data_IF_276234615142
#
_entry.id   IF_276234615142
#
_cell.length_a   1.000
_cell.length_b   1.000
_cell.length_c   1.000
_cell.angle_alpha   90.00
_cell.angle_beta   90.00
_cell.angle_gamma   90.00
#
_symmetry.space_group_name_H-M   'P 1'
#
loop_
_entity.id
_entity.type
_entity.pdbx_description
1 polymer ?
#
# COMPACT_ATOMS: atom_id res chain seq x y z
N UNK A 1 21.99 18.93 48.84
CA UNK A 1 20.47 19.34 48.59
C UNK A 1 20.48 18.81 47.57
N UNK A 2 19.09 17.34 47.63
CA UNK A 2 18.60 16.69 46.83
C UNK A 2 17.40 16.92 46.51
N UNK A 3 16.94 17.51 45.10
CA UNK A 3 15.55 17.67 45.11
C UNK A 3 14.99 16.09 44.40
N UNK A 4 14.38 15.00 44.90
CA UNK A 4 13.51 14.07 44.54
C UNK A 4 12.37 14.67 43.67
N UNK A 5 11.95 14.35 42.60
CA UNK A 5 10.84 14.71 42.07
C UNK A 5 9.61 13.29 42.60
N UNK A 6 8.64 14.00 43.67
CA UNK A 6 7.43 13.11 43.73
C UNK A 6 6.85 12.00 42.91
N UNK A 7 6.43 11.20 42.89
CA UNK A 7 5.58 10.70 42.23
C UNK A 7 4.04 11.03 42.21
N UNK A 8 2.92 10.19 41.44
CA UNK A 8 1.70 9.80 41.23
C UNK A 8 1.10 11.12 41.43
N UNK A 9 -0.21 11.27 40.80
CA UNK A 9 -1.82 11.81 41.47
C UNK A 9 -2.51 11.01 39.84
N UNK A 10 -3.30 9.74 40.28
CA UNK A 10 -4.90 9.40 39.88
C UNK A 10 -5.68 9.70 38.59
N UNK A 11 -5.81 8.83 38.43
CA UNK A 11 -7.32 8.31 37.54
C UNK A 11 -8.49 8.69 38.02
N UNK A 12 -9.14 9.94 37.56
CA UNK A 12 -10.56 10.04 38.05
C UNK A 12 -11.13 10.11 36.38
N UNK A 13 -12.39 9.20 36.65
CA UNK A 13 -13.64 9.07 35.64
C UNK A 13 -13.90 10.66 35.64
N UNK A 14 -14.99 10.28 34.70
CA UNK A 14 -15.67 11.94 34.17
C UNK A 14 -16.47 11.61 32.59
N UNK A 15 -17.47 11.07 31.83
CA UNK A 15 -18.37 11.19 32.17
C UNK A 15 -19.30 11.00 30.66
N UNK A 16 -20.11 9.71 31.30
CA UNK A 16 -20.81 9.02 29.92
C UNK A 16 -22.36 10.09 30.07
N UNK A 17 -22.84 10.66 29.29
CA UNK A 17 -24.14 10.97 29.40
C UNK A 17 -24.18 10.96 28.06
N UNK A 18 -25.26 10.62 27.17
CA UNK A 18 -26.33 10.96 26.27
C UNK A 18 -27.29 9.99 25.37
N UNK A 19 -28.23 10.03 26.67
CA UNK A 19 -29.48 9.88 25.97
C UNK A 19 -29.98 8.82 24.58
N UNK A 20 -30.87 8.02 25.06
CA UNK A 20 -32.07 7.69 23.96
C UNK A 20 -33.04 8.57 24.01
N UNK A 21 -33.42 8.80 22.45
CA UNK A 21 -34.61 8.97 22.49
C UNK A 21 -35.21 8.78 20.90
N UNK A 22 -36.18 8.31 20.24
CA UNK A 22 -36.96 8.39 19.41
C UNK A 22 -36.80 8.51 17.65
N UNK A 23 -37.17 7.70 17.36
CA UNK A 23 -37.21 7.42 15.49
C UNK A 23 -38.76 8.09 15.23
N UNK A 24 -38.50 9.09 14.46
CA UNK A 24 -39.47 9.69 13.70
C UNK A 24 -39.30 9.89 11.90
N UNK A 25 -39.64 8.82 11.39
CA UNK A 25 -39.55 8.90 9.69
C UNK A 25 -40.42 9.95 9.14
N UNK A 26 -39.18 10.69 8.33
CA UNK A 26 -39.14 11.49 7.27
C UNK A 26 -38.90 11.55 5.89
N UNK A 27 -39.05 11.76 4.74
CA UNK A 27 -38.40 11.19 3.16
C UNK A 27 -37.40 12.26 3.32
N UNK A 28 -36.10 11.32 2.62
CA UNK A 28 -35.05 11.59 2.30
C UNK A 28 -34.65 12.90 1.10
N UNK A 29 -34.58 14.01 1.09
CA UNK A 29 -33.84 15.15 0.40
C UNK A 29 -32.70 14.98 1.25
N UNK A 30 -32.10 14.87 -0.19
CA UNK A 30 -30.29 15.29 0.11
C UNK A 30 -30.00 16.76 0.65
N UNK A 31 -29.25 16.54 2.23
CA UNK A 31 -29.36 17.68 2.78
C UNK A 31 -27.54 17.55 2.72
N UNK A 32 -27.14 19.08 2.37
CA UNK A 32 -25.44 18.76 2.69
C UNK A 32 -25.05 18.66 3.86
N UNK A 33 -24.21 17.13 3.75
CA UNK A 33 -23.54 17.11 5.31
C UNK A 33 -22.50 18.13 5.88
N UNK A 34 -22.71 18.50 6.77
CA UNK A 34 -21.47 19.65 7.26
C UNK A 34 -20.40 19.24 7.11
N UNK A 35 -19.42 20.14 6.51
CA UNK A 35 -17.61 19.70 5.86
C UNK A 35 -17.45 19.61 7.40
N UNK A 36 -17.29 18.15 7.87
CA UNK A 36 -16.34 18.08 8.87
C UNK A 36 -14.60 18.29 8.48
N UNK A 37 -14.03 18.40 9.49
CA UNK A 37 -12.57 18.74 8.89
C UNK A 37 -12.07 17.44 9.27
N UNK A 38 -10.79 16.91 8.34
CA UNK A 38 -10.61 15.40 8.55
C UNK A 38 -9.62 15.49 9.93
N UNK A 39 -9.07 14.15 10.25
CA UNK A 39 -8.21 14.01 11.55
C UNK A 39 -7.07 14.09 11.01
N UNK A 40 -5.87 14.03 11.96
CA UNK A 40 -4.50 14.11 11.50
C UNK A 40 -4.05 12.90 10.87
N UNK A 41 -4.93 11.39 11.80
CA UNK A 41 -5.27 10.14 11.50
C UNK A 41 -5.73 9.75 10.16
N UNK A 42 -6.50 10.56 9.42
CA UNK A 42 -7.08 10.29 8.73
C UNK A 42 -6.45 11.03 7.40
N UNK A 43 -5.03 11.69 7.49
CA UNK A 43 -4.24 12.35 6.57
C UNK A 43 -3.29 11.25 6.81
N UNK A 44 -2.74 11.26 7.94
CA UNK A 44 -1.67 10.36 7.56
C UNK A 44 -1.84 8.77 6.99
N UNK A 45 -3.13 8.06 6.98
CA UNK A 45 -3.42 6.59 6.43
C UNK A 45 -3.54 7.23 4.78
N UNK A 46 -3.92 8.48 4.62
CA UNK A 46 -3.92 8.77 3.27
C UNK A 46 -2.88 8.69 2.51
N UNK A 47 -1.67 9.55 3.20
CA UNK A 47 -0.85 9.32 2.72
C UNK A 47 0.57 8.40 2.83
N UNK A 48 0.07 7.42 3.64
CA UNK A 48 0.79 6.25 4.10
C UNK A 48 0.70 5.63 2.72
N UNK A 49 2.39 4.96 2.19
CA UNK A 49 2.64 4.51 1.65
C UNK A 49 3.03 2.95 1.87
N UNK A 50 2.78 1.91 1.06
CA UNK A 50 3.15 0.75 1.99
C UNK A 50 4.19 0.51 2.21
N UNK A 51 4.75 -0.46 2.95
CA UNK A 51 5.71 -0.63 4.04
C UNK A 51 6.80 -1.47 2.68
N UNK A 52 8.32 -1.57 2.76
CA UNK A 52 8.96 -2.22 1.78
C UNK A 52 8.80 -3.69 1.54
N UNK A 53 8.19 -4.55 2.43
CA UNK A 53 7.35 -6.31 2.83
C UNK A 53 6.27 -5.98 2.46
N UNK A 54 5.39 -4.83 2.89
CA UNK A 54 4.00 -5.12 2.20
C UNK A 54 3.60 -5.87 0.74
N UNK A 55 3.02 -7.02 0.86
CA UNK A 55 2.56 -8.20 -0.27
C UNK A 55 1.93 -6.96 -1.64
N UNK A 56 1.14 -6.19 -1.47
CA UNK A 56 0.81 -5.78 -2.76
C UNK A 56 1.83 -4.84 -3.23
N UNK A 57 2.49 -4.01 -2.15
CA UNK A 57 3.90 -3.56 -2.80
C UNK A 57 4.88 -4.33 -4.31
N UNK A 58 5.03 -6.04 -3.35
CA UNK A 58 6.19 -6.87 -4.08
C UNK A 58 4.90 -7.27 -5.49
N UNK A 59 3.82 -7.34 -5.07
CA UNK A 59 2.92 -7.73 -6.45
C UNK A 59 2.76 -7.01 -7.83
N UNK A 60 2.97 -5.06 -6.81
CA UNK A 60 2.90 -4.25 -8.05
C UNK A 60 3.98 -4.54 -8.85
N UNK A 61 5.29 -4.35 -8.02
CA UNK A 61 6.41 -4.44 -8.51
C UNK A 61 6.77 -5.31 -9.70
N UNK A 62 6.16 -6.73 -9.20
CA UNK A 62 6.56 -7.77 -10.09
C UNK A 62 5.47 -7.48 -11.56
N UNK A 63 4.19 -7.23 -11.25
CA UNK A 63 3.86 -6.81 -12.44
C UNK A 63 4.07 -5.88 -13.28
N UNK A 64 4.76 -4.50 -12.72
CA UNK A 64 5.46 -3.61 -13.77
C UNK A 64 6.57 -4.48 -14.44
N UNK A 65 7.74 -5.28 -13.89
CA UNK A 65 8.13 -6.27 -14.32
C UNK A 65 7.81 -7.15 -15.08
N UNK A 66 7.24 -7.71 -14.80
CA UNK A 66 6.10 -8.95 -15.89
C UNK A 66 6.34 -8.04 -17.57
N UNK A 67 5.23 -6.49 -16.97
CA UNK A 67 5.25 -5.75 -18.25
C UNK A 67 6.56 -5.54 -19.11
N UNK A 68 7.45 -5.41 -18.46
CA UNK A 68 8.69 -4.82 -18.90
C UNK A 68 8.96 -6.33 -20.00
N UNK A 69 8.89 -7.59 -19.45
CA UNK A 69 9.58 -8.51 -19.99
C UNK A 69 8.60 -8.56 -20.92
N UNK A 70 7.57 -9.03 -20.88
CA UNK A 70 6.42 -9.37 -21.56
C UNK A 70 6.26 -8.30 -23.01
N UNK A 71 6.45 -7.32 -22.99
CA UNK A 71 6.07 -5.96 -24.16
C UNK A 71 7.55 -5.76 -24.44
N UNK A 72 9.20 -5.95 -24.25
CA UNK A 72 10.42 -6.00 -24.43
C UNK A 72 10.30 -3.81 -24.04
N UNK A 73 9.46 -3.90 -23.37
CA UNK A 73 9.75 -2.73 -22.87
C UNK A 73 11.20 -1.87 -22.66
N UNK A 74 11.56 -1.07 -22.25
CA UNK A 74 12.88 -0.31 -21.94
C UNK A 74 12.99 -0.46 -20.29
N UNK A 75 13.98 -0.23 -19.86
CA UNK A 75 14.06 -0.82 -18.37
C UNK A 75 14.00 0.94 -17.82
N UNK A 76 13.92 1.97 -18.26
CA UNK A 76 14.17 3.46 -18.33
C UNK A 76 11.89 3.77 -18.05
N UNK A 77 11.23 2.42 -18.35
CA UNK A 77 9.39 2.23 -18.09
C UNK A 77 9.01 3.38 -16.80
N UNK A 78 10.01 2.68 -15.90
CA UNK A 78 9.49 2.93 -14.62
C UNK A 78 9.84 4.36 -14.16
N UNK A 79 10.69 5.01 -14.98
CA UNK A 79 11.03 6.95 -15.01
C UNK A 79 10.25 7.43 -16.15
N UNK A 80 9.64 6.54 -16.89
CA UNK A 80 8.84 7.63 -17.79
C UNK A 80 7.49 8.43 -16.40
N UNK A 81 7.51 9.56 -16.94
CA UNK A 81 6.56 10.16 -16.26
C UNK A 81 4.90 10.31 -16.40
N UNK A 82 4.66 10.07 -17.85
CA UNK A 82 2.95 9.21 -18.28
C UNK A 82 3.11 8.18 -17.40
N UNK A 83 3.68 7.13 -16.98
CA UNK A 83 3.53 5.59 -16.31
C UNK A 83 3.45 6.37 -14.73
N UNK A 84 4.39 7.07 -14.22
CA UNK A 84 4.56 7.13 -12.95
C UNK A 84 3.34 7.88 -12.55
N UNK A 85 2.34 8.81 -13.28
CA UNK A 85 1.36 9.36 -13.11
C UNK A 85 0.18 8.34 -12.79
N UNK A 86 -0.15 7.43 -14.10
CA UNK A 86 -0.65 6.59 -14.12
C UNK A 86 -1.04 5.45 -13.00
N UNK A 87 0.40 4.42 -12.79
CA UNK A 87 0.55 4.10 -11.33
C UNK A 87 0.72 4.84 -10.38
N UNK A 88 0.77 5.91 -10.23
CA UNK A 88 0.22 6.90 -8.70
C UNK A 88 -1.75 7.14 -8.80
N UNK A 89 -2.41 7.16 -9.75
CA UNK A 89 -3.48 7.22 -9.29
C UNK A 89 -4.11 6.01 -9.45
N UNK A 90 -3.75 4.60 -9.88
CA UNK A 90 -4.20 3.46 -9.93
C UNK A 90 -3.92 2.63 -8.59
N UNK A 91 -2.63 2.91 -8.15
CA UNK A 91 -1.80 2.68 -6.98
C UNK A 91 -1.29 3.78 -6.20
N UNK A 92 -2.40 4.73 -5.24
CA UNK A 92 -1.98 5.49 -4.44
C UNK A 92 -0.84 5.64 -3.77
N UNK A 93 -1.06 4.08 -2.61
CA UNK A 93 -0.32 3.93 -1.46
C UNK A 93 1.17 3.18 -2.24
N UNK A 94 1.70 2.81 -3.11
CA UNK A 94 2.79 2.17 -3.75
C UNK A 94 3.63 3.60 -4.16
N UNK A 95 4.80 3.24 -3.83
CA UNK A 95 6.30 3.72 -4.16
C UNK A 95 6.76 3.38 -5.00
N UNK A 96 6.77 4.28 -5.90
CA UNK A 96 7.61 3.73 -7.41
C UNK A 96 8.82 2.95 -7.44
N UNK A 97 8.89 1.63 -8.00
CA UNK A 97 10.18 1.16 -7.79
C UNK A 97 11.39 1.80 -8.58
N UNK A 98 12.76 1.53 -8.21
CA UNK A 98 13.94 2.33 -8.75
C UNK A 98 14.00 1.32 -10.47
N UNK A 99 14.56 2.15 -11.41
CA UNK A 99 15.13 1.19 -12.36
C UNK A 99 16.24 0.51 -12.01
N UNK A 100 16.71 0.90 -11.57
CA UNK A 100 17.98 -0.31 -10.49
C UNK A 100 17.51 -1.59 -10.00
N UNK A 101 16.23 -1.62 -9.06
CA UNK A 101 15.83 -2.44 -8.42
C UNK A 101 15.43 -3.63 -9.33
N UNK A 102 14.90 -3.00 -10.53
CA UNK A 102 13.82 -3.65 -11.29
C UNK A 102 15.39 -4.81 -12.31
N UNK A 103 15.94 -3.82 -12.64
CA UNK A 103 17.65 -4.49 -13.33
C UNK A 103 18.17 -5.48 -12.37
N UNK A 104 18.31 -4.96 -11.12
CA UNK A 104 19.47 -5.87 -10.73
C UNK A 104 18.66 -6.66 -9.26
N UNK A 105 17.97 -6.98 -9.61
CA UNK A 105 17.09 -7.70 -8.10
C UNK A 105 15.55 -8.39 -9.02
N UNK A 106 14.72 -7.51 -9.27
CA UNK A 106 13.74 -8.27 -10.09
C UNK A 106 13.13 -9.46 -10.45
N UNK A 107 14.29 -8.80 -12.07
CA UNK A 107 14.21 -9.21 -13.25
C UNK A 107 15.15 -10.29 -13.13
N UNK A 108 16.21 -10.42 -12.80
CA UNK A 108 16.94 -11.53 -12.37
C UNK A 108 16.45 -12.50 -11.66
N UNK A 109 16.18 -12.69 -10.46
CA UNK A 109 14.82 -13.02 -9.68
C UNK A 109 13.86 -14.40 -10.54
N UNK A 110 12.94 -13.56 -11.21
CA UNK A 110 12.11 -13.85 -12.03
C UNK A 110 12.79 -14.40 -13.04
N UNK A 111 13.76 -14.35 -13.70
CA UNK A 111 14.22 -15.09 -14.58
C UNK A 111 14.67 -16.63 -13.77
N UNK A 112 15.29 -16.53 -13.31
CA UNK A 112 15.34 -17.91 -12.22
C UNK A 112 14.72 -18.59 -12.06
N UNK A 113 13.56 -18.12 -11.09
CA UNK A 113 12.17 -19.25 -10.95
C UNK A 113 11.83 -19.34 -12.44
N UNK A 114 11.41 -18.59 -13.25
CA UNK A 114 10.69 -19.63 -14.39
C UNK A 114 11.78 -20.21 -15.28
N UNK A 115 13.39 -20.27 -15.53
CA UNK A 115 14.03 -21.13 -15.72
C UNK A 115 14.14 -22.05 -14.84
N UNK A 116 14.18 -22.17 -13.44
CA UNK A 116 14.22 -23.29 -12.55
C UNK A 116 12.35 -24.46 -12.88
N UNK A 117 11.73 -23.58 -13.63
CA UNK A 117 10.38 -24.18 -13.96
C UNK A 117 10.56 -24.88 -14.65
N UNK A 118 11.04 -24.13 -16.14
CA UNK A 118 11.20 -25.08 -17.29
C UNK A 118 11.88 -26.08 -17.24
N UNK A 119 13.38 -26.15 -16.61
CA UNK A 119 14.15 -27.04 -16.48
C UNK A 119 13.46 -28.03 -15.58
N UNK A 120 12.91 -28.26 -14.43
CA UNK A 120 11.51 -29.00 -14.26
C UNK A 120 10.95 -29.48 -14.85
N UNK A 121 10.11 -29.05 -16.15
CA UNK A 121 8.97 -29.48 -16.89
C UNK A 121 9.94 -30.87 -17.73
N UNK A 122 11.23 -29.92 -18.14
CA UNK A 122 12.21 -30.51 -19.78
C UNK A 122 12.26 -31.78 -18.37
N UNK A 123 12.98 -31.86 -17.25
CA UNK A 123 13.01 -33.41 -16.45
C UNK A 123 11.62 -34.30 -16.44
N UNK A 124 11.02 -33.81 -16.38
CA UNK A 124 9.87 -34.54 -16.18
C UNK A 124 9.10 -35.47 -17.63
N UNK A 125 9.59 -34.32 -19.00
CA UNK A 125 9.51 -34.67 -20.04
C UNK A 125 10.31 -35.41 -20.87
N UNK A 126 10.77 -36.60 -20.09
CA UNK A 126 11.83 -37.46 -20.13
C UNK A 126 11.28 -38.18 -20.98
N UNK A 127 11.14 -38.37 -22.11
CA UNK A 127 10.58 -39.10 -23.22
C UNK A 127 10.10 -40.65 -22.72
N UNK A 128 9.34 -41.63 -23.47
CA UNK A 128 9.17 -42.97 -23.35
C UNK A 128 10.25 -42.98 -24.22
#
# INVERSE_FOLDING_TARGET
>A
MKRHHNSELDTASTSKTTTQKTKRDEEGGLQPQPKRQTTLSEIIDKKSLYVDDDVRAKDITLTIAEQICVDMEPFDLVNKIGFQRLIKKLCPKYKMVSRFHITEKVIPEMYQRVRAKVLELLKTCRIL
#
